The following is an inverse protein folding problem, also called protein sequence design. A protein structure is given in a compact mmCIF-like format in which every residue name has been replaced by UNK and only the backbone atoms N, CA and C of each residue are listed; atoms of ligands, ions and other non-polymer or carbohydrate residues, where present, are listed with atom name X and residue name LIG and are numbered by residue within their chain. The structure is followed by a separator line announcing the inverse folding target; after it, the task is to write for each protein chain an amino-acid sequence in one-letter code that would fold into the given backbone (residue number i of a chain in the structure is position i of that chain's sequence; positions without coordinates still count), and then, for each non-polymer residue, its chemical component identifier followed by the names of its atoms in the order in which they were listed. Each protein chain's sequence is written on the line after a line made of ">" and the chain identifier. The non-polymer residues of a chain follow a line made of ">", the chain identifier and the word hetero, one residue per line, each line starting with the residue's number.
data_IF_817806313284
#
_entry.id   IF_817806313284
#
_cell.length_a   1.000
_cell.length_b   1.000
_cell.length_c   1.000
_cell.angle_alpha   90.00
_cell.angle_beta   90.00
_cell.angle_gamma   90.00
#
_symmetry.space_group_name_H-M   'P 1'
#
loop_
_entity.id
_entity.type
_entity.pdbx_description
1 polymer ?
#
# COMPACT_ATOMS: atom_id res chain seq x y z
N UNK A 1 -26.48 -29.49 -5.65
CA UNK A 1 -26.46 -28.27 -4.83
C UNK A 1 -24.99 -28.21 -4.33
N UNK A 2 -24.06 -28.74 -5.37
CA UNK A 2 -22.40 -28.50 -5.17
C UNK A 2 -21.83 -27.49 -5.82
N UNK A 3 -22.53 -26.73 -7.05
CA UNK A 3 -21.68 -26.04 -7.53
C UNK A 3 -21.94 -24.78 -7.01
N UNK A 4 -22.93 -24.44 -6.21
CA UNK A 4 -22.77 -23.02 -5.75
C UNK A 4 -22.08 -22.94 -4.55
N UNK A 5 -21.52 -23.71 -3.65
CA UNK A 5 -20.32 -23.88 -2.69
C UNK A 5 -19.17 -23.79 -3.33
N UNK A 6 -18.60 -24.17 -4.07
CA UNK A 6 -17.48 -24.74 -4.83
C UNK A 6 -16.94 -22.98 -5.71
N UNK A 7 -18.27 -22.55 -6.00
CA UNK A 7 -17.91 -21.09 -7.11
C UNK A 7 -17.62 -19.85 -5.81
N UNK A 8 -18.14 -20.33 -4.97
CA UNK A 8 -18.04 -19.35 -3.68
C UNK A 8 -16.74 -19.62 -3.19
N UNK A 9 -16.39 -20.48 -2.97
CA UNK A 9 -14.73 -20.89 -2.39
C UNK A 9 -13.92 -20.30 -3.02
N UNK A 10 -14.06 -20.72 -4.48
CA UNK A 10 -13.11 -20.33 -5.55
C UNK A 10 -12.92 -18.84 -5.77
N UNK A 11 -13.92 -18.65 -5.39
CA UNK A 11 -14.00 -16.67 -5.43
C UNK A 11 -13.31 -16.36 -4.11
N UNK A 12 -13.74 -16.84 -3.25
CA UNK A 12 -12.59 -16.25 -1.95
C UNK A 12 -11.70 -16.84 -1.80
N UNK A 13 -10.84 -17.72 -2.55
CA UNK A 13 -9.30 -17.77 -2.47
C UNK A 13 -9.05 -17.37 -3.70
N UNK A 14 -9.53 -16.80 -4.65
CA UNK A 14 -9.44 -15.77 -5.90
C UNK A 14 -9.05 -14.58 -5.31
N UNK A 15 -10.08 -13.71 -4.54
CA UNK A 15 -10.22 -12.30 -3.83
C UNK A 15 -8.82 -12.38 -3.10
N UNK A 16 -8.61 -12.97 -2.38
CA UNK A 16 -7.93 -13.38 -1.18
C UNK A 16 -5.80 -13.45 -1.97
N UNK A 17 -6.00 -14.21 -3.07
CA UNK A 17 -4.58 -13.93 -3.77
C UNK A 17 -4.35 -12.61 -4.61
N UNK A 18 -5.62 -12.63 -4.87
CA UNK A 18 -5.28 -10.47 -5.15
C UNK A 18 -4.79 -9.48 -4.17
N UNK A 19 -5.74 -9.60 -3.14
CA UNK A 19 -5.30 -8.82 -2.27
C UNK A 19 -4.00 -9.16 -1.51
N UNK A 20 -3.54 -10.52 -1.20
CA UNK A 20 -2.13 -10.38 -1.39
C UNK A 20 -1.28 -10.38 -2.20
N UNK A 21 -1.56 -10.48 -3.65
CA UNK A 21 -0.35 -9.70 -4.22
C UNK A 21 -0.29 -8.27 -4.31
N UNK A 22 -1.44 -7.47 -4.10
CA UNK A 22 -1.42 -5.81 -3.52
C UNK A 22 -0.68 -5.83 -2.65
N UNK A 23 -0.67 -6.83 -1.39
CA UNK A 23 0.15 -6.27 -0.19
C UNK A 23 1.56 -6.63 -0.52
N UNK A 24 2.08 -7.72 -1.30
CA UNK A 24 3.44 -8.11 -2.00
C UNK A 24 3.64 -7.01 -2.55
N UNK A 25 3.17 -6.28 -3.32
CA UNK A 25 4.11 -5.12 -4.30
C UNK A 25 3.81 -3.86 -3.30
N UNK A 26 2.88 -3.63 -2.50
CA UNK A 26 3.04 -2.51 -1.25
C UNK A 26 3.96 -2.87 -0.48
N UNK A 27 4.94 -3.96 -0.10
CA UNK A 27 6.07 -4.02 0.47
C UNK A 27 7.17 -3.84 0.03
N UNK A 28 6.95 -3.88 -2.18
CA UNK A 28 8.38 -4.46 -2.47
C UNK A 28 8.61 -3.14 -3.89
N UNK A 29 7.69 -2.62 -3.72
CA UNK A 29 7.41 -1.37 -4.95
C UNK A 29 7.91 -2.62 -6.39
N UNK A 30 8.22 -3.57 -6.45
CA UNK A 30 8.78 -4.26 -7.58
C UNK A 30 8.04 -3.91 -9.18
N UNK A 31 8.51 -4.05 -10.02
CA UNK A 31 7.21 -4.04 -11.55
C UNK A 31 7.22 -5.14 -11.29
N UNK A 32 7.76 -6.47 -11.13
CA UNK A 32 7.14 -7.95 -10.98
C UNK A 32 6.13 -8.07 -10.29
N UNK A 33 6.04 -7.82 -9.16
CA UNK A 33 5.44 -7.97 -8.44
C UNK A 33 3.65 -6.96 -8.62
N UNK A 34 3.95 -5.94 -9.23
CA UNK A 34 3.01 -4.79 -10.37
C UNK A 34 2.07 -5.58 -11.54
N UNK A 35 2.95 -6.40 -12.07
CA UNK A 35 2.97 -6.97 -12.92
C UNK A 35 2.29 -8.68 -12.55
N UNK A 36 2.55 -8.91 -11.53
CA UNK A 36 1.68 -9.94 -10.93
C UNK A 36 0.60 -10.23 -10.91
N UNK A 37 -0.39 -8.52 -10.07
CA UNK A 37 -1.24 -8.15 -9.71
C UNK A 37 -2.39 -7.85 -10.93
N UNK A 38 -1.97 -7.30 -12.03
CA UNK A 38 -2.18 -7.37 -13.60
C UNK A 38 -2.90 -8.45 -13.77
N UNK A 39 -1.76 -9.16 -13.58
CA UNK A 39 -1.97 -11.01 -14.12
C UNK A 39 -3.55 -11.41 -13.36
N UNK A 40 -3.48 -11.15 -12.24
CA UNK A 40 -4.51 -11.98 -11.46
C UNK A 40 -5.65 -11.54 -11.97
N UNK A 41 -5.57 -9.85 -11.54
CA UNK A 41 -6.99 -9.28 -11.64
C UNK A 41 -7.57 -9.55 -13.41
N UNK A 42 -6.93 -9.30 -13.68
CA UNK A 42 -7.30 -9.96 -15.37
C UNK A 42 -8.04 -11.60 -15.82
N UNK A 43 -7.28 -12.14 -14.37
CA UNK A 43 -8.19 -14.03 -14.39
C UNK A 43 -9.47 -13.44 -13.12
N UNK A 44 -9.27 -13.05 -12.41
CA UNK A 44 -10.38 -12.64 -11.88
C UNK A 44 -11.83 -12.03 -12.68
N UNK A 45 -11.42 -10.81 -13.35
CA UNK A 45 -12.46 -10.34 -14.30
C UNK A 45 -12.93 -11.22 -15.44
N UNK A 46 -12.24 -12.28 -16.04
CA UNK A 46 -12.69 -13.03 -16.93
C UNK A 46 -13.45 -14.38 -16.36
N UNK A 47 -13.48 -14.45 -14.63
CA UNK A 47 -13.58 -15.83 -14.49
C UNK A 47 -15.19 -15.66 -14.08
N UNK A 48 -15.48 -14.22 -13.87
CA UNK A 48 -16.74 -14.12 -12.89
C UNK A 48 -18.16 -15.01 -13.84
N UNK A 49 -18.27 -15.88 -13.33
CA UNK A 49 -19.76 -15.94 -13.48
C UNK A 49 -20.62 -15.32 -13.74
N UNK A 50 -20.97 -14.44 -13.40
CA UNK A 50 -22.04 -13.29 -13.48
C UNK A 50 -21.88 -12.10 -14.63
N UNK A 51 -21.15 -12.07 -15.39
CA UNK A 51 -20.42 -11.61 -16.31
C UNK A 51 -19.96 -12.01 -17.49
N UNK A 52 -20.48 -13.65 -17.80
CA UNK A 52 -20.39 -14.74 -19.18
C UNK A 52 -20.17 -14.13 -20.35
N UNK A 53 -18.72 -13.75 -20.25
CA UNK A 53 -18.65 -13.14 -21.51
C UNK A 53 -18.58 -11.92 -22.14
N UNK A 54 -18.48 -11.08 -21.05
CA UNK A 54 -18.12 -9.60 -21.42
C UNK A 54 -16.75 -8.69 -21.57
N UNK A 55 -16.17 -9.19 -22.21
CA UNK A 55 -14.86 -8.25 -22.65
C UNK A 55 -14.17 -7.36 -21.90
N UNK A 56 -15.37 -6.43 -21.76
CA UNK A 56 -15.20 -5.14 -21.49
C UNK A 56 -15.17 -4.85 -19.61
N UNK A 57 -15.75 -5.97 -19.13
CA UNK A 57 -15.41 -6.20 -17.47
C UNK A 57 -14.32 -6.34 -16.81
N UNK A 58 -13.80 -5.14 -16.53
CA UNK A 58 -12.23 -5.08 -16.29
C UNK A 58 -12.22 -4.22 -14.59
N UNK A 59 -13.66 -4.75 -13.25
CA UNK A 59 -13.45 -4.02 -12.35
C UNK A 59 -12.14 -4.64 -11.78
N UNK A 60 -11.25 -5.32 -11.43
CA UNK A 60 -10.24 -5.93 -10.60
C UNK A 60 -8.89 -5.12 -11.47
N UNK A 61 -9.17 -5.25 -13.32
CA UNK A 61 -7.93 -4.50 -13.31
C UNK A 61 -8.04 -2.78 -13.38
N UNK A 62 -9.51 -2.32 -13.09
CA UNK A 62 -9.30 -0.44 -13.30
C UNK A 62 -9.19 -0.28 -11.81
N UNK A 63 -9.50 -1.01 -10.71
CA UNK A 63 -9.26 -0.90 -9.13
C UNK A 63 -7.17 -1.40 -8.73
N UNK A 64 -6.65 -2.29 -9.38
CA UNK A 64 -5.48 -2.71 -9.29
C UNK A 64 -4.66 -1.60 -9.87
N UNK A 65 -5.21 -0.94 -11.05
CA UNK A 65 -4.08 0.23 -11.90
C UNK A 65 -4.23 1.86 -10.93
N UNK A 66 -5.70 1.90 -9.95
CA UNK A 66 -5.62 2.86 -9.37
C UNK A 66 -4.65 2.38 -7.90
N UNK A 67 -5.29 1.48 -7.62
CA UNK A 67 -4.19 1.17 -6.17
C UNK A 67 -2.51 1.13 -6.69
N UNK A 68 -2.13 0.75 -7.71
CA UNK A 68 -0.64 0.33 -7.90
C UNK A 68 -0.23 1.79 -8.41
N UNK A 69 -1.29 2.53 -8.97
CA UNK A 69 -1.13 4.17 -8.95
C UNK A 69 -0.68 5.27 -7.46
N UNK A 70 -1.84 4.80 -6.72
CA UNK A 70 -1.99 5.36 -5.15
C UNK A 70 -0.75 5.18 -4.46
N UNK A 71 -0.46 3.41 -4.10
CA UNK A 71 1.19 2.94 -3.54
C UNK A 71 2.12 3.90 -3.77
N UNK A 72 2.38 3.86 -5.10
CA UNK A 72 3.81 4.56 -6.10
C UNK A 72 3.75 6.03 -5.71
N UNK A 73 2.56 6.59 -5.56
CA UNK A 73 2.19 8.43 -5.90
C UNK A 73 1.48 8.53 -3.92
N UNK A 74 2.24 8.45 -2.53
CA UNK A 74 2.45 8.72 -1.21
C UNK A 74 2.15 10.30 -1.46
N UNK A 75 0.47 10.61 -1.12
CA UNK A 75 0.02 12.26 -1.44
C UNK A 75 -1.42 12.00 -1.22
N UNK A 76 -2.16 13.09 -0.77
CA UNK A 76 -3.57 13.39 -0.95
C UNK A 76 -4.11 12.73 -1.45
N UNK A 77 -4.37 12.58 -2.63
CA UNK A 77 -5.61 11.41 -3.81
C UNK A 77 -4.93 10.43 -3.72
N UNK A 78 -3.95 9.70 -3.78
CA UNK A 78 -3.16 8.32 -3.39
C UNK A 78 -3.98 7.90 -2.31
N UNK A 79 -3.83 8.90 -0.91
CA UNK A 79 -4.27 8.18 0.58
C UNK A 79 -5.81 8.23 0.66
N UNK A 80 -6.74 8.80 0.01
CA UNK A 80 -8.46 8.58 -0.12
C UNK A 80 -8.11 7.02 -0.92
N UNK A 81 -7.80 6.88 -2.14
CA UNK A 81 -7.84 5.73 -2.66
C UNK A 81 -7.85 4.32 -1.67
N UNK A 82 -6.27 4.68 -1.08
CA UNK A 82 -6.04 3.63 -0.42
C UNK A 82 -6.70 3.24 0.91
N UNK A 83 -7.18 4.32 1.50
CA UNK A 83 -8.23 4.63 2.96
C UNK A 83 -9.32 3.76 2.38
N UNK A 84 -10.13 4.13 1.21
CA UNK A 84 -11.16 3.57 0.77
C UNK A 84 -11.36 2.25 0.38
N UNK A 85 -9.93 1.69 -0.38
CA UNK A 85 -9.94 0.33 -0.39
C UNK A 85 -9.55 -0.75 1.21
N UNK A 86 -8.73 -0.12 1.95
CA UNK A 86 -8.68 -0.85 3.50
C UNK A 86 -10.00 -0.77 3.83
N UNK A 87 -10.85 0.10 4.13
CA UNK A 87 -12.30 0.25 4.82
C UNK A 87 -13.15 -0.68 3.99
N UNK A 88 -12.78 -1.49 2.88
CA UNK A 88 -13.78 -2.57 2.09
C UNK A 88 -13.14 -4.27 2.30
N UNK A 89 -11.78 -4.01 3.13
CA UNK A 89 -11.35 -5.49 3.51
C UNK A 89 -12.18 -5.76 4.77
N UNK A 90 -12.48 -7.42 4.34
CA UNK A 90 -12.94 -7.22 5.75
C UNK A 90 -12.47 -8.44 6.86
N UNK A 91 -11.24 -8.91 6.05
CA UNK A 91 -9.78 -9.44 7.03
C UNK A 91 -9.16 -8.31 7.91
N UNK A 92 -9.64 -8.05 9.39
CA UNK A 92 -8.71 -7.18 10.07
C UNK A 92 -7.00 -7.28 10.02
N UNK A 93 -7.00 -8.81 10.18
CA UNK A 93 -5.18 -8.65 10.10
C UNK A 93 -4.98 -8.12 8.80
N UNK A 94 -5.15 -8.61 7.66
CA UNK A 94 -5.13 -8.55 5.93
C UNK A 94 -5.21 -6.65 5.87
N UNK A 95 -6.24 -6.30 7.09
CA UNK A 95 -5.74 -4.92 6.76
C UNK A 95 -5.33 -3.85 7.56
N UNK A 96 -5.14 -4.37 8.26
CA UNK A 96 -3.92 -3.96 9.00
C UNK A 96 -2.72 -4.11 8.94
N UNK A 97 -2.14 -5.36 7.94
CA UNK A 97 -0.84 -5.35 7.48
C UNK A 97 -0.41 -4.74 6.53
N UNK A 98 -1.81 -4.36 5.54
CA UNK A 98 -1.77 -3.73 4.54
C UNK A 98 -1.10 -1.76 4.77
N UNK A 99 -2.16 -1.96 6.18
CA UNK A 99 -2.11 0.02 6.53
C UNK A 99 -0.41 0.14 7.16
N UNK A 100 0.09 -0.87 8.11
CA UNK A 100 1.41 -0.93 7.89
C UNK A 100 2.10 -0.59 7.01
N UNK A 101 1.94 -1.59 5.36
CA UNK A 101 2.54 -1.68 4.60
C UNK A 101 3.15 0.15 3.93
N UNK A 102 1.45 0.63 4.07
CA UNK A 102 1.49 1.73 3.42
C UNK A 102 2.12 2.64 4.04
N UNK A 103 1.90 2.85 5.28
CA UNK A 103 3.02 3.71 6.37
C UNK A 103 4.38 3.67 6.47
N UNK A 104 4.93 2.31 6.40
CA UNK A 104 6.21 1.60 6.61
C UNK A 104 7.11 2.63 4.92
N UNK A 105 6.20 2.51 4.01
CA UNK A 105 7.14 3.46 2.59
C UNK A 105 6.83 5.12 2.46
N UNK A 106 5.92 5.71 3.68
CA UNK A 106 6.08 7.10 3.56
C UNK A 106 6.98 7.22 4.13
N UNK A 107 7.92 8.43 3.44
CA UNK A 107 9.15 8.93 3.78
C UNK A 107 8.72 9.62 5.62
N UNK A 108 9.03 8.96 6.75
CA UNK A 108 9.03 9.96 7.69
C UNK A 108 9.24 11.42 7.57
N UNK A 109 7.60 11.98 7.82
CA UNK A 109 7.90 13.28 7.89
C UNK A 109 8.88 13.64 9.30
N UNK A 110 9.91 13.46 9.30
CA UNK A 110 10.80 13.78 10.66
C UNK A 110 10.26 15.24 10.72
N UNK A 111 9.52 15.42 11.80
CA UNK A 111 9.21 16.68 12.67
C UNK A 111 10.30 17.58 12.59
N UNK A 112 10.86 18.14 11.92
CA UNK A 112 11.68 19.25 12.00
C UNK A 112 11.88 19.62 13.33
N UNK A 113 13.12 18.40 14.01
CA UNK A 113 12.82 19.32 15.68
C UNK A 113 13.76 20.82 15.24
N UNK A 114 12.53 21.46 16.02
CA UNK A 114 13.00 23.20 15.75
C UNK A 114 14.35 23.14 16.55
N UNK A 115 15.31 23.78 15.42
CA UNK A 115 16.60 23.95 15.96
C UNK A 115 16.85 24.30 17.78
N UNK A 116 17.25 23.25 18.25
CA UNK A 116 17.64 23.54 19.81
C UNK A 116 18.74 24.58 19.47
N UNK A 117 18.14 26.35 20.03
CA UNK A 117 19.09 27.00 20.02
C UNK A 117 20.73 26.53 20.43
N UNK A 118 21.39 26.26 19.92
CA UNK A 118 23.12 25.96 20.18
C UNK A 118 23.41 27.13 21.02
N UNK A 119 23.03 26.50 22.75
CA UNK A 119 23.76 27.93 23.89
C UNK A 119 25.20 27.81 23.85
N UNK A 120 25.58 28.65 23.18
CA UNK A 120 27.38 28.61 22.89
C UNK A 120 28.04 29.25 24.34
N UNK A 121 27.25 28.64 25.44
CA UNK A 121 27.71 29.30 26.42
C UNK A 121 28.77 28.19 26.84
N UNK A 122 29.11 26.78 26.50
CA UNK A 122 29.94 26.02 26.69
C UNK A 122 30.91 26.20 27.08
N UNK A 123 31.73 27.84 26.50
CA UNK A 123 33.06 27.93 26.45
C UNK A 123 33.25 29.56 27.08
N UNK A 124 32.73 30.20 27.87
CA UNK A 124 32.78 31.37 28.78
C UNK A 124 33.77 31.23 29.91
N UNK A 125 34.22 29.88 30.37
CA UNK A 125 35.09 30.02 30.94
C UNK A 125 36.32 29.39 31.01
N UNK A 126 37.19 29.43 29.76
CA UNK A 126 38.28 29.27 29.58
C UNK A 126 39.33 30.90 28.96
N UNK A 127 39.87 31.05 30.04
CA UNK A 127 40.93 31.82 30.24
C UNK A 127 42.07 32.04 28.86
N UNK A 128 41.43 32.79 27.75
CA UNK A 128 42.93 32.85 26.82
C UNK A 128 44.10 32.68 27.33
N UNK A 129 45.23 32.14 26.95
CA UNK A 129 46.54 32.30 27.53
C UNK A 129 47.41 33.40 26.76
N UNK A 130 47.44 34.32 27.76
CA UNK A 130 48.40 35.42 27.20
C UNK A 130 49.21 35.28 27.81
N UNK A 131 50.09 34.43 25.99
CA UNK A 131 51.67 34.77 25.51
C UNK A 131 52.44 36.16 25.77
N UNK A 132 53.14 36.36 26.67
CA UNK A 132 54.82 37.38 26.22
C UNK A 132 55.76 36.82 25.24
#
# INVERSE_FOLDING_TARGET
>A
MNSNVQGMEWHAKTLRAWQLAILRFAVTLDNADRLAVFRIAGEIDRLDPRQHGNPDFSFFRTTSAELCAAILRPGEPGSAVLRQYLARIDDDRLKRVFAAAIEADRPAVVPIRRPVKRVNDLWKGLSSRRNH
#
